data_IF_261235889673
#
_entry.id   IF_261235889673
#
_cell.length_a   1.000
_cell.length_b   1.000
_cell.length_c   1.000
_cell.angle_alpha   90.00
_cell.angle_beta   90.00
_cell.angle_gamma   90.00
#
_symmetry.space_group_name_H-M   'P 1'
#
loop_
_entity.id
_entity.type
_entity.pdbx_description
1 polymer ?
#
# COMPACT_ATOMS: atom_id res chain seq x y z
N UNK A 1 55.21 14.80 -27.58
CA UNK A 1 54.11 15.37 -26.86
C UNK A 1 53.23 13.96 -25.94
N UNK A 2 53.26 13.34 -25.60
CA UNK A 2 51.90 11.89 -25.52
C UNK A 2 50.91 12.18 -25.32
N UNK A 3 50.07 12.03 -25.37
CA UNK A 3 48.67 12.47 -24.96
C UNK A 3 48.48 11.20 -24.26
N UNK A 4 48.33 11.52 -22.40
CA UNK A 4 47.72 10.18 -21.73
C UNK A 4 46.24 10.69 -21.80
N UNK A 5 45.65 9.37 -22.52
CA UNK A 5 43.98 9.23 -22.19
C UNK A 5 44.03 8.51 -20.62
N UNK A 6 42.94 9.24 -19.96
CA UNK A 6 42.19 9.07 -18.81
C UNK A 6 41.09 8.06 -19.38
N UNK A 7 40.56 7.42 -18.97
CA UNK A 7 40.01 6.04 -18.82
C UNK A 7 39.29 6.90 -17.50
N UNK A 8 37.94 7.28 -17.64
CA UNK A 8 36.83 7.62 -16.74
C UNK A 8 36.24 5.85 -16.38
N UNK A 9 36.41 5.11 -15.14
CA UNK A 9 36.09 3.73 -14.92
C UNK A 9 34.37 4.98 -14.33
N UNK A 10 33.30 4.65 -14.87
CA UNK A 10 31.78 4.67 -14.69
C UNK A 10 31.57 3.69 -13.29
N UNK A 11 31.59 4.15 -11.87
CA UNK A 11 30.98 3.35 -10.83
C UNK A 11 29.79 3.51 -11.53
N UNK A 12 29.22 1.96 -11.66
CA UNK A 12 27.65 1.14 -11.50
C UNK A 12 27.55 0.70 -10.12
N UNK A 13 26.59 1.85 -9.58
CA UNK A 13 26.31 1.56 -8.13
C UNK A 13 25.11 0.67 -8.01
N UNK A 14 25.35 -0.74 -7.71
CA UNK A 14 24.11 -1.35 -7.59
C UNK A 14 22.90 -0.95 -6.93
N UNK A 15 21.71 -0.79 -7.61
CA UNK A 15 20.35 -0.89 -6.74
C UNK A 15 20.11 -1.80 -6.12
N UNK A 16 20.62 -1.65 -4.53
CA UNK A 16 20.16 -2.61 -4.26
C UNK A 16 18.33 -2.80 -3.78
N UNK A 17 17.61 -3.31 -5.09
CA UNK A 17 16.03 -3.65 -5.66
C UNK A 17 16.02 -4.43 -3.87
N UNK A 18 14.94 -3.30 -3.42
CA UNK A 18 14.42 -4.35 -1.74
C UNK A 18 13.89 -5.74 -2.69
N UNK A 19 14.07 -6.62 -1.74
CA UNK A 19 13.95 -8.03 -2.04
C UNK A 19 12.40 -8.14 -2.10
N UNK A 20 11.86 -8.17 -3.60
CA UNK A 20 9.98 -8.70 -3.20
C UNK A 20 10.17 -9.84 -2.66
N UNK A 21 9.02 -10.00 -1.83
CA UNK A 21 8.78 -11.09 -1.25
C UNK A 21 7.46 -11.84 -1.85
N UNK A 22 8.04 -12.53 -3.13
CA UNK A 22 7.26 -13.35 -4.02
C UNK A 22 6.88 -14.59 -4.04
N UNK A 23 6.35 -15.44 -3.89
CA UNK A 23 5.54 -16.84 -3.68
C UNK A 23 4.59 -17.01 -2.89
N UNK A 24 4.55 -16.16 -1.57
CA UNK A 24 3.55 -15.95 -0.86
C UNK A 24 2.12 -15.26 -0.83
N UNK A 25 1.08 -15.76 -1.50
CA UNK A 25 -0.21 -14.64 -1.64
C UNK A 25 -0.44 -13.88 -0.23
N UNK A 26 -0.54 -12.49 -0.53
CA UNK A 26 -0.99 -11.76 0.60
C UNK A 26 -2.45 -12.14 1.24
N UNK A 27 -2.31 -12.47 2.62
CA UNK A 27 -3.21 -12.97 3.11
C UNK A 27 -4.39 -12.36 3.33
N UNK A 28 -5.60 -13.16 3.91
CA UNK A 28 -6.63 -12.29 3.23
C UNK A 28 -6.91 -12.07 5.13
N UNK A 29 -7.78 -10.76 4.82
CA UNK A 29 -8.64 -10.08 5.47
C UNK A 29 -9.74 -9.47 5.74
N UNK A 30 -10.36 -9.17 7.27
CA UNK A 30 -11.87 -9.28 7.04
C UNK A 30 -11.94 -7.50 6.64
N UNK A 31 -13.13 -7.72 5.35
CA UNK A 31 -13.60 -6.27 5.21
C UNK A 31 -14.06 -4.93 6.02
N UNK A 32 -14.77 -6.00 7.61
CA UNK A 32 -15.08 -5.43 8.27
C UNK A 32 -16.31 -3.95 7.98
N UNK A 33 -17.05 -3.89 9.10
CA UNK A 33 -18.30 -3.11 8.74
C UNK A 33 -18.50 -1.62 7.81
N UNK A 34 -17.39 -0.84 7.59
CA UNK A 34 -17.05 0.18 7.28
C UNK A 34 -16.79 0.79 5.27
N UNK A 35 -16.77 -0.69 4.58
CA UNK A 35 -16.70 -0.31 3.33
C UNK A 35 -17.91 -0.04 2.67
N UNK A 36 -17.47 0.66 1.69
CA UNK A 36 -18.59 1.17 0.59
C UNK A 36 -18.31 1.32 -0.54
N UNK A 37 -18.98 0.89 -1.63
CA UNK A 37 -18.65 -0.11 -2.73
C UNK A 37 -19.05 1.86 -3.89
N UNK A 38 -18.53 1.73 -5.00
CA UNK A 38 -18.30 2.86 -6.20
C UNK A 38 -17.46 3.85 -5.22
N UNK A 39 -16.54 3.69 -4.83
CA UNK A 39 -15.62 4.88 -4.40
C UNK A 39 -15.27 5.60 -5.72
N UNK A 40 -14.72 6.88 -5.22
CA UNK A 40 -14.25 7.58 -6.59
C UNK A 40 -12.78 7.13 -7.14
N UNK A 41 -12.74 7.15 -8.50
CA UNK A 41 -11.46 6.94 -8.98
C UNK A 41 -10.77 8.40 -8.61
N UNK A 42 -9.50 7.92 -7.86
CA UNK A 42 -8.55 8.90 -7.21
C UNK A 42 -7.46 8.35 -6.40
N UNK A 43 -5.78 8.64 -6.41
CA UNK A 43 -4.48 8.07 -6.31
C UNK A 43 -4.32 8.98 -4.87
N UNK A 44 -5.23 9.99 -4.38
CA UNK A 44 -4.90 10.97 -3.36
C UNK A 44 -6.70 11.08 -2.53
N UNK A 45 -6.47 10.58 -1.30
CA UNK A 45 -7.53 10.58 -0.38
C UNK A 45 -7.23 12.06 0.46
N UNK A 46 -6.23 12.91 -0.08
CA UNK A 46 -6.57 14.13 0.84
C UNK A 46 -7.27 15.01 0.42
N UNK A 47 -8.56 15.64 2.01
CA UNK A 47 -9.19 16.75 1.52
C UNK A 47 -8.81 18.11 1.62
N UNK A 48 -7.29 18.17 2.47
CA UNK A 48 -7.15 19.62 2.49
C UNK A 48 -6.99 20.01 4.11
N UNK A 49 -5.93 20.50 4.39
CA UNK A 49 -6.08 20.99 5.82
C UNK A 49 -5.47 19.78 6.81
N UNK A 50 -5.20 18.68 6.35
CA UNK A 50 -4.97 17.43 7.38
C UNK A 50 -3.15 17.63 7.79
N UNK A 51 -3.20 16.90 9.07
CA UNK A 51 -1.99 17.47 9.95
C UNK A 51 -0.96 16.35 9.75
N UNK A 52 -1.42 15.20 8.94
CA UNK A 52 0.01 14.20 8.70
C UNK A 52 -0.58 13.75 7.43
N UNK A 53 0.55 12.81 7.08
CA UNK A 53 0.80 12.69 5.13
C UNK A 53 1.44 11.45 5.31
N UNK A 54 0.89 10.29 4.16
CA UNK A 54 1.45 9.06 4.13
C UNK A 54 1.21 8.79 2.35
N UNK A 55 2.50 8.51 1.97
CA UNK A 55 2.19 7.69 0.65
C UNK A 55 2.93 6.48 0.40
N UNK A 56 1.85 5.31 0.26
CA UNK A 56 2.06 4.53 0.32
C UNK A 56 1.60 3.84 -0.85
N UNK A 57 2.83 3.29 -1.00
CA UNK A 57 3.68 2.29 -2.65
C UNK A 57 3.86 1.21 -3.10
N UNK A 58 3.93 0.90 -4.15
CA UNK A 58 4.17 -0.58 -3.94
C UNK A 58 4.02 -1.30 -5.37
N UNK A 59 3.95 -2.39 -5.68
CA UNK A 59 3.61 -3.47 -6.89
C UNK A 59 2.33 -4.67 -6.53
N UNK A 60 1.76 -4.57 -7.44
CA UNK A 60 0.85 -5.71 -7.17
C UNK A 60 1.43 -6.68 -8.11
N UNK A 61 2.08 -8.42 -8.12
CA UNK A 61 2.28 -9.38 -8.44
C UNK A 61 1.65 -10.56 -8.63
N UNK A 62 1.87 -11.19 -9.23
CA UNK A 62 1.89 -12.75 -9.49
C UNK A 62 2.56 -13.63 -8.30
N UNK A 63 2.21 -14.45 -8.01
CA UNK A 63 2.92 -15.71 -6.80
C UNK A 63 4.49 -15.98 -7.78
N UNK A 64 4.65 -16.09 -9.01
CA UNK A 64 5.48 -16.01 -9.40
C UNK A 64 7.02 -14.80 -9.92
N UNK A 65 6.20 -13.86 -9.39
CA UNK A 65 7.03 -12.12 -9.65
C UNK A 65 6.32 -11.55 -10.57
N UNK A 66 5.44 -11.76 -11.40
CA UNK A 66 5.09 -10.89 -12.11
C UNK A 66 4.36 -9.76 -11.88
N UNK A 67 4.40 -8.77 -12.64
CA UNK A 67 3.38 -7.74 -12.39
C UNK A 67 2.32 -7.95 -13.03
N UNK A 68 1.56 -7.19 -11.93
CA UNK A 68 0.05 -7.55 -12.81
C UNK A 68 -0.99 -6.19 -12.99
N UNK A 69 -0.50 -5.87 -14.14
CA UNK A 69 -0.72 -4.50 -15.00
C UNK A 69 -2.75 -3.92 -14.63
N UNK A 70 -2.88 -2.80 -14.50
CA UNK A 70 -4.25 -2.70 -14.14
C UNK A 70 -5.10 -3.53 -13.23
N UNK A 71 -3.96 -3.92 -12.19
CA UNK A 71 -4.93 -4.10 -11.40
C UNK A 71 -5.57 -3.34 -10.58
N UNK A 72 -6.86 -3.23 -10.23
CA UNK A 72 -7.51 -2.81 -8.77
C UNK A 72 -7.27 -2.66 -7.63
N UNK A 73 -6.99 -1.25 -7.51
CA UNK A 73 -6.97 -0.98 -5.55
C UNK A 73 -7.99 0.10 -5.17
N UNK A 74 -9.03 -0.68 -4.38
CA UNK A 74 -9.40 0.19 -3.92
C UNK A 74 -9.51 0.24 -1.78
N UNK A 75 -9.35 1.47 -1.83
CA UNK A 75 -8.80 1.95 -0.60
C UNK A 75 -9.40 2.29 0.54
N UNK A 76 -9.40 2.45 2.05
CA UNK A 76 -10.28 2.78 2.89
C UNK A 76 -10.04 2.75 4.47
N UNK A 77 -9.82 3.64 4.83
CA UNK A 77 -9.64 4.07 6.89
C UNK A 77 -9.98 5.05 7.36
N UNK A 78 -9.63 4.82 8.55
CA UNK A 78 -10.37 5.99 9.28
C UNK A 78 -9.83 7.42 9.68
N UNK A 79 -10.23 8.43 8.87
CA UNK A 79 -9.68 9.06 10.13
C UNK A 79 -8.66 9.67 10.68
N UNK A 80 -8.19 11.18 11.11
CA UNK A 80 -6.96 11.16 12.29
C UNK A 80 -7.93 11.44 13.70
N UNK A 81 -9.05 11.17 14.18
CA UNK A 81 -9.87 10.90 15.20
C UNK A 81 -10.74 9.61 15.08
N UNK A 82 -10.27 8.65 14.33
CA UNK A 82 -10.56 7.08 14.11
C UNK A 82 -11.73 6.93 13.84
N UNK A 83 -12.31 7.86 13.37
CA UNK A 83 -13.75 7.51 12.93
C UNK A 83 -14.01 7.45 10.98
N UNK A 84 -14.80 6.67 10.56
CA UNK A 84 -14.84 6.45 8.81
C UNK A 84 -16.16 7.33 8.67
N UNK A 85 -16.13 7.58 7.22
CA UNK A 85 -17.12 8.42 7.00
C UNK A 85 -17.90 7.54 6.24
N UNK A 86 -19.11 7.34 6.71
CA UNK A 86 -20.45 6.52 6.74
C UNK A 86 -21.58 6.70 5.58
N UNK A 87 -21.03 8.24 5.03
CA UNK A 87 -22.02 8.79 4.33
C UNK A 87 -21.34 9.26 2.99
N UNK A 88 -20.12 9.72 2.81
CA UNK A 88 -19.56 9.89 1.52
C UNK A 88 -18.55 9.05 1.62
N UNK A 89 -17.18 10.05 1.01
CA UNK A 89 -15.88 9.05 0.36
C UNK A 89 -14.84 9.65 0.89
N UNK A 90 -14.83 10.49 1.91
CA UNK A 90 -13.60 10.69 2.88
C UNK A 90 -12.87 9.95 2.79
N UNK A 91 -11.59 10.21 3.25
CA UNK A 91 -10.42 8.64 2.74
C UNK A 91 -10.77 7.51 2.02
N UNK A 92 -11.67 7.63 1.02
CA UNK A 92 -12.00 6.41 0.29
C UNK A 92 -11.20 6.49 -1.44
N UNK A 93 -10.63 5.59 -1.63
CA UNK A 93 -10.77 5.84 -3.41
C UNK A 93 -10.33 4.35 -4.00
N UNK A 94 -10.34 4.39 -5.11
CA UNK A 94 -9.96 3.29 -5.45
C UNK A 94 -9.05 3.53 -6.92
N UNK A 95 -7.88 3.18 -7.44
CA UNK A 95 -7.10 3.22 -8.74
C UNK A 95 -6.62 2.13 -9.20
N UNK A 96 -5.99 1.86 -10.71
CA UNK A 96 -5.61 1.03 -11.19
C UNK A 96 -4.04 1.41 -11.43
N UNK A 97 -3.66 0.17 -11.39
CA UNK A 97 -1.91 0.16 -10.98
C UNK A 97 -1.21 0.41 -12.53
N UNK A 98 -0.53 0.17 -12.93
CA UNK A 98 0.07 1.08 -14.49
C UNK A 98 1.03 -0.27 -14.87
N UNK A 99 0.82 -0.21 -16.18
CA UNK A 99 1.59 -1.28 -16.98
C UNK A 99 2.73 -2.13 -16.28
N UNK A 100 3.46 -1.83 -15.24
CA UNK A 100 4.25 -2.37 -14.23
C UNK A 100 4.18 -3.20 -13.01
N UNK A 101 2.85 -2.88 -13.26
CA UNK A 101 1.79 -3.17 -11.55
C UNK A 101 1.91 -2.52 -10.46
N UNK A 102 2.56 -0.78 -10.74
CA UNK A 102 2.78 0.04 -9.90
C UNK A 102 1.61 0.64 -9.12
N UNK A 103 1.13 0.81 -7.94
CA UNK A 103 0.60 1.82 -7.37
C UNK A 103 0.97 2.76 -6.52
N UNK A 104 0.19 4.04 -6.23
CA UNK A 104 0.50 4.79 -5.37
C UNK A 104 -0.52 5.61 -4.90
N UNK A 105 -0.18 5.27 -3.15
CA UNK A 105 -1.88 5.86 -2.63
C UNK A 105 -1.06 7.24 -2.26
N UNK A 106 -1.92 8.76 -1.91
CA UNK A 106 -1.64 9.59 -1.11
C UNK A 106 -2.74 9.67 -0.09
N UNK A 107 -2.16 9.62 1.12
CA UNK A 107 -3.34 9.79 2.17
C UNK A 107 -2.70 10.65 3.69
N UNK A 108 -3.42 10.19 4.42
CA UNK A 108 -2.95 10.30 5.94
C UNK A 108 -2.72 9.14 6.40
N UNK A 109 -1.96 9.53 7.90
CA UNK A 109 -1.53 7.87 8.68
C UNK A 109 -2.84 8.12 9.47
N UNK A 110 -3.86 7.23 9.85
CA UNK A 110 -5.39 7.04 10.36
C UNK A 110 -4.96 7.16 11.56
N UNK A 111 -6.05 7.13 12.62
CA UNK A 111 -6.01 6.63 13.73
C UNK A 111 -6.60 5.51 13.95
N UNK A 112 -5.47 5.07 15.38
CA UNK A 112 -6.58 3.74 15.61
C UNK A 112 -7.80 3.77 16.08
N UNK A 113 -8.23 2.71 16.62
CA UNK A 113 -10.10 3.31 16.97
C UNK A 113 -10.40 2.00 18.02
N UNK A 114 -11.35 1.34 19.02
CA UNK A 114 -11.22 1.27 19.94
C UNK A 114 -11.47 -0.81 19.98
N UNK A 115 -9.95 -1.68 20.11
CA UNK A 115 -10.11 -3.11 19.62
C UNK A 115 -9.13 -3.03 18.72
N UNK A 116 -8.91 -1.74 17.91
CA UNK A 116 -7.80 -2.22 16.61
C UNK A 116 -6.98 -1.25 16.30
N UNK A 117 -5.44 -1.30 15.59
CA UNK A 117 -4.07 -0.73 15.35
C UNK A 117 -5.03 -0.24 14.16
N UNK A 118 -3.68 1.41 13.82
CA UNK A 118 -4.01 1.64 12.87
C UNK A 118 -3.75 1.17 11.69
N UNK A 119 -4.34 0.85 10.65
CA UNK A 119 -4.69 -0.06 9.11
C UNK A 119 -5.41 1.16 8.37
N UNK A 120 -4.89 0.31 6.97
CA UNK A 120 -5.61 0.64 5.54
C UNK A 120 -5.94 -0.33 5.08
N UNK A 121 -7.57 -0.71 5.20
CA UNK A 121 -8.19 -1.53 4.42
C UNK A 121 -7.97 -1.41 2.94
N UNK A 122 -7.63 -2.50 1.89
CA UNK A 122 -7.51 -2.44 0.39
C UNK A 122 -8.52 -3.96 0.38
N UNK A 123 -9.17 -3.30 -1.06
CA UNK A 123 -9.58 -4.43 -1.96
C UNK A 123 -8.71 -4.48 -3.57
N UNK A 124 -7.86 -5.51 -3.45
CA UNK A 124 -7.13 -5.62 -4.58
C UNK A 124 -7.51 -6.67 -5.83
N UNK A 125 -7.77 -6.34 -6.72
CA UNK A 125 -8.36 -7.51 -7.69
C UNK A 125 -7.57 -7.27 -9.35
N UNK A 126 -6.63 -8.36 -9.63
CA UNK A 126 -6.34 -8.57 -11.22
C UNK A 126 -7.48 -8.40 -11.81
N UNK A 127 -7.18 -7.84 -13.61
CA UNK A 127 -8.53 -8.09 -14.39
C UNK A 127 -9.17 -9.37 -14.57
N UNK A 128 -10.09 -9.36 -13.80
CA UNK A 128 -11.19 -11.44 -14.12
C UNK A 128 -10.80 -11.58 -13.22
N UNK A 129 -9.73 -11.23 -12.11
CA UNK A 129 -9.09 -12.48 -11.22
C UNK A 129 -10.62 -12.08 -10.02
N UNK A 130 -9.75 -12.79 -8.69
CA UNK A 130 -10.97 -12.82 -7.71
C UNK A 130 -10.32 -11.64 -6.80
N UNK A 131 -11.15 -11.07 -6.15
CA UNK A 131 -10.90 -10.11 -5.42
C UNK A 131 -10.43 -10.66 -3.69
N UNK A 132 -9.06 -10.00 -3.58
CA UNK A 132 -8.34 -10.17 -2.53
C UNK A 132 -8.58 -8.71 -1.45
N UNK A 133 -9.48 -9.12 -0.28
CA UNK A 133 -9.76 -7.99 0.62
C UNK A 133 -8.61 -8.15 2.04
N UNK A 134 -8.02 -7.15 2.41
CA UNK A 134 -7.04 -7.30 3.14
C UNK A 134 -6.53 -5.88 4.14
N UNK A 135 -5.33 -5.50 4.82
CA UNK A 135 -5.39 -4.77 5.80
C UNK A 135 -3.72 -4.38 5.50
N UNK A 136 -3.41 -3.25 5.08
CA UNK A 136 -2.02 -3.17 5.69
C UNK A 136 -1.89 -2.22 7.02
N UNK A 137 -0.84 -2.83 7.76
CA UNK A 137 -0.67 -2.50 9.21
C UNK A 137 0.55 -1.37 8.88
N UNK A 138 0.83 -0.59 9.88
CA UNK A 138 1.88 0.49 10.36
C UNK A 138 3.00 -0.21 11.07
N UNK A 139 4.31 -0.32 11.14
CA UNK A 139 5.02 -1.10 11.33
C UNK A 139 5.73 -0.07 12.88
N UNK A 140 5.47 -1.01 14.04
CA UNK A 140 5.77 -0.78 15.54
C UNK A 140 4.95 -0.19 16.01
N UNK A 141 3.81 -0.21 15.61
CA UNK A 141 2.60 0.63 16.21
C UNK A 141 2.61 -0.34 17.30
N UNK A 142 2.04 -0.06 18.88
CA UNK A 142 1.92 -0.56 20.15
C UNK A 142 0.79 -1.07 20.30
N UNK A 143 -0.46 -0.72 19.00
CA UNK A 143 -1.66 -1.29 19.16
C UNK A 143 -1.47 -2.60 18.28
N UNK A 144 -0.33 -3.31 17.74
CA UNK A 144 -0.39 -4.36 16.66
C UNK A 144 -0.40 -5.12 18.05
N UNK A 145 0.13 -5.36 18.98
CA UNK A 145 -0.12 -6.32 19.96
C UNK A 145 -1.34 -6.73 20.65
N UNK A 146 -2.20 -5.60 20.57
CA UNK A 146 -3.50 -5.56 21.17
C UNK A 146 -4.34 -5.90 19.99
N UNK A 147 -4.60 -5.84 18.56
CA UNK A 147 -5.44 -6.02 17.63
C UNK A 147 -5.05 -7.48 17.28
N UNK A 148 -6.37 -8.50 17.41
CA UNK A 148 -6.79 -9.96 17.23
C UNK A 148 -6.61 -10.14 16.24
N UNK A 149 -6.66 -9.06 14.57
CA UNK A 149 -6.43 -9.42 13.54
C UNK A 149 -5.17 -9.06 12.78
N UNK A 150 -4.59 -8.58 13.67
CA UNK A 150 -2.73 -7.95 13.37
C UNK A 150 -2.26 -9.17 12.72
N UNK A 151 -1.70 -9.14 11.69
CA UNK A 151 -0.82 -10.22 10.74
C UNK A 151 0.82 -9.26 10.71
N UNK A 152 1.76 -9.90 11.03
CA UNK A 152 2.95 -9.04 10.88
C UNK A 152 3.27 -9.04 9.27
N UNK A 153 3.22 -9.85 8.79
CA UNK A 153 3.40 -10.28 6.89
C UNK A 153 2.35 -8.84 6.35
N UNK A 154 1.74 -8.23 6.95
CA UNK A 154 0.69 -6.91 6.57
C UNK A 154 1.27 -6.18 7.07
N UNK A 155 2.41 -6.28 7.75
CA UNK A 155 3.21 -4.36 7.82
C UNK A 155 3.70 -4.03 6.82
N UNK A 156 3.45 -2.90 6.52
CA UNK A 156 4.21 -1.97 5.52
C UNK A 156 5.25 -1.67 5.21
N UNK A 157 6.08 -2.20 4.75
CA UNK A 157 8.03 -1.59 4.82
C UNK A 157 8.27 0.21 4.67
N UNK A 158 8.26 0.56 6.19
CA UNK A 158 8.80 2.40 6.17
C UNK A 158 10.01 2.70 4.99
N UNK A 159 9.64 3.12 4.19
CA UNK A 159 11.14 3.77 3.19
C UNK A 159 11.53 4.90 3.93
N UNK A 160 10.83 5.91 4.55
CA UNK A 160 11.34 6.70 4.94
C UNK A 160 9.77 7.55 6.20
N UNK A 161 9.99 8.94 6.76
CA UNK A 161 8.85 9.66 7.31
C UNK A 161 8.48 9.96 6.50
N UNK A 162 7.00 9.40 6.97
CA UNK A 162 5.23 9.46 5.77
C UNK A 162 5.52 8.64 4.85
N UNK A 163 6.43 7.68 4.07
CA UNK A 163 6.51 7.40 2.99
C UNK A 163 6.24 5.35 3.65
N UNK A 164 5.59 4.66 3.16
CA UNK A 164 5.26 3.01 2.91
C UNK A 164 5.56 2.37 1.77
N UNK A 165 6.20 1.27 2.09
CA UNK A 165 6.13 0.45 0.76
C UNK A 165 5.18 -0.88 1.34
N UNK A 166 4.25 -1.23 0.16
CA UNK A 166 3.64 -2.54 0.30
C UNK A 166 3.47 -3.39 -1.20
N UNK A 167 4.27 -4.59 -1.25
CA UNK A 167 3.37 -4.94 -2.78
C UNK A 167 2.51 -6.20 -2.32
N UNK A 168 1.65 -6.74 -3.02
CA UNK A 168 0.35 -7.33 -3.16
C UNK A 168 0.39 -8.46 -3.68
N UNK A 169 0.49 -9.46 -3.67
CA UNK A 169 0.77 -10.78 -4.12
C UNK A 169 -1.00 -11.52 -4.04
N UNK A 170 -1.47 -11.78 -5.78
CA UNK A 170 -2.22 -12.08 -6.04
C UNK A 170 -2.51 -13.14 -6.73
N UNK A 171 -3.59 -13.87 -6.63
CA UNK A 171 -3.96 -14.90 -7.95
C UNK A 171 -4.86 -13.98 -8.86
N UNK A 172 -4.23 -14.56 -10.07
CA UNK A 172 -4.36 -13.96 -11.44
C UNK A 172 -5.71 -15.21 -12.46
#
# INVERSE_FOLDING_TARGET
>A
MKRRQILGAALLVPLHGLAQTCGVITPRQTEGPFFSPNSPLRASLLEGGEKSRLILSGVVLTPDCKPVPNALLDFWHSDEQGAYDNRGFRYRGHQHADAQGRYRLETIVPAEYPGRTRHIHVKVQAPRGRILTTQVYFPGDPGNKRDGLYLPELEMKQAKAGEGVFDFVVNV
#
